data_IF_164524863588
#
_entry.id   IF_164524863588
#
_cell.length_a   1.000
_cell.length_b   1.000
_cell.length_c   1.000
_cell.angle_alpha   90.00
_cell.angle_beta   90.00
_cell.angle_gamma   90.00
#
_symmetry.space_group_name_H-M   'P 1'
#
loop_
_entity.id
_entity.type
_entity.pdbx_description
1 polymer ?
#
# COMPACT_ATOMS: atom_id res chain seq x y z
N UNK A 1 12.26 9.97 20.41
CA UNK A 1 11.69 9.92 18.59
C UNK A 1 11.60 8.24 18.70
N UNK A 2 9.81 8.26 17.79
CA UNK A 2 9.53 7.11 17.82
C UNK A 2 9.09 6.85 16.53
N UNK A 3 9.08 5.72 16.32
CA UNK A 3 8.75 5.95 14.18
C UNK A 3 7.42 4.35 14.37
N UNK A 4 6.32 5.01 13.53
CA UNK A 4 5.15 4.13 13.70
C UNK A 4 4.97 4.15 12.57
N UNK A 5 4.61 2.84 12.32
CA UNK A 5 4.05 1.97 11.06
C UNK A 5 2.93 1.67 11.27
N UNK A 6 1.70 2.05 10.05
CA UNK A 6 0.08 1.80 10.41
C UNK A 6 -0.04 0.89 8.90
N UNK A 7 -0.74 0.14 8.47
CA UNK A 7 -1.15 -0.52 7.80
C UNK A 7 -2.11 -0.19 6.92
N UNK A 8 -2.83 -0.13 5.90
CA UNK A 8 -4.22 0.39 5.07
C UNK A 8 -5.24 0.52 5.74
N UNK A 9 -5.02 2.27 5.94
CA UNK A 9 -6.25 3.22 6.27
C UNK A 9 -7.38 2.80 5.98
N UNK A 10 -7.43 3.15 4.49
CA UNK A 10 -8.62 2.72 3.66
C UNK A 10 -9.92 3.85 4.02
N UNK A 11 -9.95 4.95 4.60
CA UNK A 11 -10.53 5.86 5.10
C UNK A 11 -11.35 5.70 6.07
N UNK A 12 -10.64 5.17 7.25
CA UNK A 12 -10.81 4.71 8.76
C UNK A 12 -10.39 5.65 9.33
N UNK A 13 -10.20 7.34 9.17
CA UNK A 13 -10.21 8.40 9.53
C UNK A 13 -10.70 7.89 11.53
N UNK A 14 -11.65 8.01 12.37
CA UNK A 14 -11.99 8.09 13.26
C UNK A 14 -10.50 7.03 14.06
N UNK A 15 -10.67 5.64 13.61
CA UNK A 15 -9.91 4.73 14.24
C UNK A 15 -8.44 5.01 13.80
N UNK A 16 -8.20 6.21 13.01
CA UNK A 16 -6.67 6.20 12.89
C UNK A 16 -5.97 7.27 13.66
N UNK A 17 -6.88 8.28 13.66
CA UNK A 17 -7.10 9.18 15.39
C UNK A 17 -6.88 8.69 16.41
N UNK A 18 -8.14 7.33 16.92
CA UNK A 18 -7.59 7.17 18.31
C UNK A 18 -6.40 6.49 18.12
N UNK A 19 -6.32 5.34 17.16
CA UNK A 19 -4.38 4.83 17.47
C UNK A 19 -3.58 5.59 17.36
N UNK A 20 -3.47 6.97 16.83
CA UNK A 20 -2.02 7.92 17.00
C UNK A 20 -2.48 8.45 18.40
N UNK A 21 -3.68 8.51 19.23
CA UNK A 21 -3.88 9.30 20.63
C UNK A 21 -3.52 8.15 21.41
N UNK A 22 -3.76 6.87 20.94
CA UNK A 22 -3.61 5.80 21.81
C UNK A 22 -1.54 5.73 21.92
N UNK A 23 -1.12 6.03 21.32
CA UNK A 23 0.22 6.21 21.61
C UNK A 23 0.84 7.09 21.53
N UNK A 24 0.61 8.22 21.56
CA UNK A 24 0.92 9.49 21.75
C UNK A 24 1.92 10.07 20.72
N UNK A 25 1.48 9.62 19.14
CA UNK A 25 1.83 10.39 18.43
C UNK A 25 2.06 11.73 18.57
N UNK A 26 3.32 12.27 18.33
CA UNK A 26 3.49 13.47 18.60
C UNK A 26 4.20 13.81 17.43
N UNK A 27 3.48 14.92 16.06
CA UNK A 27 3.95 15.41 14.71
C UNK A 27 5.37 16.79 15.21
N UNK A 28 6.44 16.66 14.64
CA UNK A 28 7.85 16.81 14.96
C UNK A 28 8.61 16.40 15.85
N UNK A 29 8.15 15.20 16.32
CA UNK A 29 9.14 14.61 17.24
C UNK A 29 8.93 13.35 16.68
N UNK A 30 8.17 12.67 16.18
CA UNK A 30 7.69 11.32 16.05
C UNK A 30 7.46 11.29 14.24
N UNK A 31 7.97 10.16 14.08
CA UNK A 31 7.00 10.22 12.35
C UNK A 31 6.64 8.71 12.24
N UNK A 32 5.64 9.07 11.21
CA UNK A 32 4.61 8.03 10.81
C UNK A 32 4.81 7.72 9.40
N UNK A 33 4.77 6.38 9.58
CA UNK A 33 4.71 5.80 8.01
C UNK A 33 3.64 4.91 7.81
N UNK A 34 3.19 4.97 6.32
CA UNK A 34 1.61 4.40 6.38
C UNK A 34 2.25 3.86 5.16
N UNK A 35 1.77 2.46 4.70
CA UNK A 35 1.76 1.31 3.88
C UNK A 35 0.57 1.37 2.46
N UNK A 36 0.40 2.97 2.33
CA UNK A 36 -0.51 3.04 1.25
C UNK A 36 -1.98 2.73 1.83
N UNK A 37 -2.79 3.03 0.61
CA UNK A 37 -3.81 2.84 0.53
C UNK A 37 -4.47 3.54 1.81
N UNK A 38 -4.52 4.81 1.83
CA UNK A 38 -5.25 5.64 2.20
C UNK A 38 -6.51 5.54 2.49
N UNK A 39 -7.03 5.71 1.35
CA UNK A 39 -8.55 5.81 0.58
C UNK A 39 -9.08 4.39 0.45
N UNK A 40 -10.47 4.75 0.07
CA UNK A 40 -11.65 3.86 -0.42
C UNK A 40 -11.92 2.99 0.78
N UNK A 41 -13.37 2.28 0.45
CA UNK A 41 -13.86 1.95 0.96
C UNK A 41 -14.47 1.86 2.64
N UNK A 42 -13.46 2.83 3.35
CA UNK A 42 -14.09 3.28 4.66
C UNK A 42 -14.59 4.59 4.18
N UNK A 43 -15.73 5.17 5.17
CA UNK A 43 -16.18 6.18 5.17
C UNK A 43 -15.85 7.42 4.97
N UNK A 44 -14.01 8.01 5.77
CA UNK A 44 -13.29 9.06 5.67
C UNK A 44 -12.30 8.93 5.14
N UNK A 45 -12.38 8.99 3.35
CA UNK A 45 -11.31 9.29 2.85
C UNK A 45 -10.67 10.58 2.61
N UNK A 46 -11.41 11.63 2.62
CA UNK A 46 -11.00 12.93 2.34
C UNK A 46 -10.60 13.65 3.78
N UNK A 47 -11.23 12.84 4.83
CA UNK A 47 -10.19 13.26 6.29
C UNK A 47 -8.88 12.74 6.23
N UNK A 48 -9.17 11.76 5.88
CA UNK A 48 -7.47 10.86 6.03
C UNK A 48 -6.57 12.02 5.22
N UNK A 49 -6.98 12.11 3.74
CA UNK A 49 -5.84 12.49 3.16
C UNK A 49 -5.40 13.64 3.65
N UNK A 50 -6.44 15.21 4.35
CA UNK A 50 -6.25 15.82 4.89
C UNK A 50 -5.15 15.80 5.61
N UNK A 51 -5.76 15.13 6.30
CA UNK A 51 -4.97 15.15 7.95
C UNK A 51 -3.32 14.33 7.13
N UNK A 52 -2.98 13.63 6.97
CA UNK A 52 -2.28 12.86 6.49
C UNK A 52 -1.14 14.34 5.39
N UNK A 53 -1.78 14.68 4.79
CA UNK A 53 -0.95 15.79 4.19
C UNK A 53 -0.75 16.90 4.92
N UNK A 54 -1.47 17.38 5.99
CA UNK A 54 -0.88 18.46 7.09
C UNK A 54 0.05 17.47 7.84
N UNK A 55 0.54 16.66 7.80
CA UNK A 55 1.32 15.87 8.57
C UNK A 55 2.91 16.57 8.26
N UNK A 56 2.84 16.85 6.85
CA UNK A 56 3.94 17.16 6.43
C UNK A 56 5.33 16.41 6.39
N UNK A 57 6.49 16.65 7.24
CA UNK A 57 7.88 15.88 7.06
C UNK A 57 7.53 14.98 7.85
N UNK A 58 6.37 14.68 8.40
CA UNK A 58 6.29 14.24 10.05
C UNK A 58 5.56 12.53 9.62
N UNK A 59 5.36 12.35 8.37
CA UNK A 59 4.65 11.33 7.49
C UNK A 59 5.72 10.93 6.34
N UNK A 60 5.93 9.42 6.13
CA UNK A 60 6.44 9.03 5.29
C UNK A 60 5.46 7.68 5.03
N UNK A 61 4.70 7.95 3.48
CA UNK A 61 4.13 6.76 2.89
C UNK A 61 4.28 6.16 1.66
N UNK A 62 3.89 5.02 1.70
CA UNK A 62 4.12 4.97 0.13
C UNK A 62 2.47 4.87 -0.63
N UNK A 63 2.25 4.22 -2.30
CA UNK A 63 1.01 4.78 -2.75
C UNK A 63 0.87 2.99 -2.87
N UNK A 64 -0.42 2.97 -2.70
CA UNK A 64 -1.58 1.43 -2.68
C UNK A 64 -2.16 1.43 -3.93
N UNK A 65 -2.81 0.33 -4.52
CA UNK A 65 -3.60 0.09 -5.61
C UNK A 65 -4.71 1.05 -5.54
N UNK A 66 -5.31 1.56 -4.12
CA UNK A 66 -6.36 2.26 -4.29
C UNK A 66 -6.11 3.69 -4.35
N UNK A 67 -5.10 4.15 -3.75
CA UNK A 67 -4.63 5.58 -4.06
C UNK A 67 -4.33 5.39 -5.90
N UNK A 68 -3.84 4.83 -6.11
CA UNK A 68 -3.85 5.42 -7.94
C UNK A 68 -4.87 4.89 -8.18
N UNK A 69 -5.91 4.19 -7.80
CA UNK A 69 -7.68 4.00 -8.49
C UNK A 69 -7.88 5.26 -8.20
N UNK A 70 -7.87 5.63 -7.20
CA UNK A 70 -8.47 7.17 -7.29
C UNK A 70 -7.93 8.28 -7.97
N UNK A 71 -6.62 8.12 -8.33
CA UNK A 71 -6.16 8.97 -9.25
C UNK A 71 -6.91 8.69 -10.32
N UNK A 72 -7.22 7.66 -11.32
CA UNK A 72 -7.62 7.26 -12.54
C UNK A 72 -9.26 7.50 -12.02
N UNK A 73 -9.60 7.72 -11.36
CA UNK A 73 -11.04 7.95 -10.76
C UNK A 73 -11.34 9.75 -11.26
N UNK A 74 -10.25 10.10 -10.78
CA UNK A 74 -9.88 11.57 -10.89
C UNK A 74 -9.98 12.40 -11.89
N UNK A 75 -8.99 11.39 -12.48
CA UNK A 75 -8.71 12.12 -13.80
C UNK A 75 -9.88 11.28 -15.06
N UNK A 76 -10.99 10.24 -15.03
CA UNK A 76 -12.03 10.14 -15.65
C UNK A 76 -11.64 8.81 -16.06
N UNK A 77 -10.54 8.54 -15.84
CA UNK A 77 -10.23 6.99 -16.59
C UNK A 77 -11.09 5.70 -16.03
N UNK A 78 -11.25 5.81 -14.84
CA UNK A 78 -11.62 4.70 -14.05
C UNK A 78 -13.27 5.14 -13.67
N UNK A 79 -14.27 4.17 -13.68
CA UNK A 79 -15.22 4.45 -13.06
C UNK A 79 -15.72 4.94 -11.46
N UNK A 80 -15.71 5.76 -10.82
CA UNK A 80 -16.41 6.17 -9.36
C UNK A 80 -17.73 5.06 -8.91
N UNK A 81 -17.18 3.96 -8.32
CA UNK A 81 -18.18 2.94 -8.27
C UNK A 81 -18.35 3.04 -6.48
N UNK A 82 -19.50 3.46 -6.11
CA UNK A 82 -20.26 3.98 -4.75
C UNK A 82 -19.92 3.01 -3.69
N UNK A 83 -19.10 1.78 -3.52
CA UNK A 83 -18.54 0.94 -2.71
C UNK A 83 -17.00 1.53 -2.19
N UNK A 84 -16.91 2.67 -2.70
CA UNK A 84 -15.77 3.03 -2.70
C UNK A 84 -15.24 4.57 -2.31
N UNK A 85 -16.62 5.26 -1.97
CA UNK A 85 -17.05 6.25 -0.91
C UNK A 85 -16.05 7.42 -1.18
N UNK A 86 -15.49 7.81 -2.37
CA UNK A 86 -14.92 8.34 -2.58
C UNK A 86 -15.43 9.99 -3.25
N UNK A 87 -16.65 9.96 -3.20
CA UNK A 87 -17.77 11.29 -3.34
C UNK A 87 -17.33 12.46 -2.94
N UNK A 88 -17.39 12.45 -1.68
CA UNK A 88 -16.87 13.36 -0.48
C UNK A 88 -15.66 13.99 -1.22
N UNK A 89 -14.82 13.15 -1.24
CA UNK A 89 -13.50 13.52 -1.85
C UNK A 89 -13.49 14.15 -2.55
N UNK A 90 -14.05 13.90 -3.89
CA UNK A 90 -13.96 14.38 -5.63
C UNK A 90 -14.44 15.40 -5.18
N UNK A 91 -15.87 15.83 -4.51
CA UNK A 91 -16.20 17.14 -4.40
C UNK A 91 -15.91 17.89 -3.40
N UNK A 92 -14.79 18.04 -3.12
CA UNK A 92 -14.44 19.00 -1.79
C UNK A 92 -13.76 19.63 -2.73
N UNK A 93 -13.82 21.05 -2.03
CA UNK A 93 -13.36 22.50 -2.97
C UNK A 93 -11.86 22.27 -2.88
N UNK A 94 -10.91 21.18 -2.37
CA UNK A 94 -9.29 20.84 -2.26
C UNK A 94 -9.14 19.92 -2.55
N UNK A 95 -10.11 18.95 -3.63
CA UNK A 95 -9.41 18.34 -4.02
C UNK A 95 -8.42 17.71 -5.17
N UNK A 96 -8.29 19.01 -6.17
CA UNK A 96 -7.17 18.98 -6.69
C UNK A 96 -5.86 19.24 -6.04
N UNK A 97 -5.66 19.89 -4.87
CA UNK A 97 -4.61 20.09 -3.97
C UNK A 97 -4.19 18.87 -3.63
N UNK A 98 -4.99 18.40 -3.16
CA UNK A 98 -4.93 16.30 -2.56
C UNK A 98 -4.71 15.70 -3.35
N UNK A 99 -4.98 15.75 -4.96
CA UNK A 99 -4.72 14.72 -5.68
C UNK A 99 -3.13 15.18 -6.30
N UNK A 100 -3.46 16.08 -6.51
CA UNK A 100 -1.76 16.51 -6.78
C UNK A 100 -0.90 16.02 -5.96
N UNK A 101 -0.62 16.24 -4.47
CA UNK A 101 -0.35 15.80 -3.14
C UNK A 101 -0.27 14.45 -3.39
N UNK A 102 -1.50 13.42 -3.40
CA UNK A 102 -0.88 12.00 -3.68
C UNK A 102 -0.20 11.91 -4.98
N UNK A 103 -0.53 12.06 -6.03
CA UNK A 103 0.51 11.54 -7.22
C UNK A 103 1.42 11.96 -6.99
N UNK A 104 2.47 12.90 -6.01
CA UNK A 104 3.76 13.09 -6.10
C UNK A 104 4.11 11.85 -4.84
N UNK A 105 3.21 11.08 -4.25
CA UNK A 105 3.84 10.37 -3.45
C UNK A 105 4.65 9.01 -3.57
N UNK A 106 5.73 8.72 -3.02
CA UNK A 106 6.44 7.33 -3.80
C UNK A 106 5.69 6.56 -3.29
N UNK A 107 6.31 5.10 -4.13
CA UNK A 107 5.68 3.54 -3.94
C UNK A 107 7.33 2.87 -3.54
N UNK A 108 7.94 3.90 -2.68
CA UNK A 108 9.22 3.03 -2.15
C UNK A 108 9.50 3.67 -1.19
N UNK A 109 9.65 3.34 0.10
CA UNK A 109 10.84 4.54 1.44
C UNK A 109 11.51 3.26 1.87
N UNK A 110 12.57 4.06 2.37
CA UNK A 110 13.90 3.25 2.33
C UNK A 110 14.95 3.86 3.64
N UNK A 111 15.05 3.34 4.71
CA UNK A 111 15.79 3.83 5.69
C UNK A 111 16.86 3.19 5.93
N UNK A 112 17.90 3.53 5.60
CA UNK A 112 19.32 2.75 5.56
C UNK A 112 19.75 2.78 6.90
N UNK A 113 19.85 3.60 7.98
CA UNK A 113 20.39 3.50 9.01
C UNK A 113 19.23 2.41 9.95
N UNK A 114 18.13 2.45 9.71
CA UNK A 114 17.18 0.98 10.45
C UNK A 114 17.23 -0.17 9.54
N UNK A 115 17.70 0.16 8.49
CA UNK A 115 17.51 -1.23 7.61
C UNK A 115 16.29 -1.48 7.01
N UNK A 116 15.25 -0.63 7.04
CA UNK A 116 13.64 -0.49 6.70
C UNK A 116 13.77 -0.04 5.45
N UNK A 117 12.85 -1.34 4.65
CA UNK A 117 12.20 -0.52 3.73
C UNK A 117 10.56 -0.72 3.74
N UNK A 118 9.72 -0.32 2.81
CA UNK A 118 8.31 0.04 2.65
C UNK A 118 7.91 0.04 1.92
N UNK A 119 6.98 -1.27 1.13
CA UNK A 119 6.36 -1.10 -0.35
C UNK A 119 5.17 -1.11 0.22
N UNK A 120 4.10 -0.68 -0.34
CA UNK A 120 2.97 -1.22 -0.35
C UNK A 120 2.28 -2.87 -0.62
N UNK A 121 2.43 -3.68 -1.47
CA UNK A 121 2.76 -4.95 -1.67
C UNK A 121 3.94 -5.78 -0.94
N UNK A 122 4.96 -5.09 -1.08
CA UNK A 122 6.04 -5.60 -0.59
C UNK A 122 7.21 -5.85 -1.95
N UNK A 123 8.53 -6.40 -2.11
CA UNK A 123 9.29 -6.24 -2.35
C UNK A 123 9.59 -7.67 -3.21
N UNK A 124 9.29 -7.49 -4.87
CA UNK A 124 9.47 -9.10 -5.20
C UNK A 124 11.24 -9.28 -5.68
N UNK A 125 11.08 -10.27 -4.99
CA UNK A 125 12.34 -11.41 -4.70
C UNK A 125 12.86 -11.37 -6.33
N UNK A 126 12.67 -10.54 -7.23
CA UNK A 126 13.43 -10.42 -8.43
C UNK A 126 14.33 -9.06 -8.48
N UNK A 127 14.08 -8.65 -7.59
CA UNK A 127 14.90 -7.42 -7.63
C UNK A 127 15.94 -7.40 -6.41
N UNK A 128 16.95 -6.58 -6.83
CA UNK A 128 18.07 -6.05 -5.22
C UNK A 128 17.35 -4.33 -5.14
N UNK A 129 17.81 -3.91 -4.18
CA UNK A 129 17.46 -2.65 -3.61
C UNK A 129 17.69 -1.57 -4.57
N UNK A 130 18.55 -1.75 -5.45
CA UNK A 130 18.94 -0.86 -6.43
C UNK A 130 17.88 -0.33 -7.42
N UNK A 131 17.66 -1.94 -7.85
CA UNK A 131 16.70 -2.04 -8.80
C UNK A 131 15.52 -1.64 -8.40
N UNK A 132 14.86 -2.34 -7.39
CA UNK A 132 13.64 -1.37 -6.50
C UNK A 132 13.46 -0.01 -6.45
N UNK A 133 14.82 0.74 -6.32
CA UNK A 133 14.62 1.96 -6.19
C UNK A 133 14.58 2.79 -7.88
N UNK A 134 15.10 2.12 -8.37
CA UNK A 134 15.23 2.44 -10.02
C UNK A 134 13.73 2.48 -10.61
N UNK A 135 12.96 1.37 -10.57
CA UNK A 135 12.08 1.34 -10.66
C UNK A 135 11.23 1.63 -10.29
N UNK A 136 10.93 2.06 -8.71
CA UNK A 136 9.66 2.96 -8.06
C UNK A 136 9.84 4.70 -8.68
N UNK A 137 11.30 4.62 -8.42
CA UNK A 137 11.53 6.45 -9.42
C UNK A 137 10.75 6.56 -10.74
N UNK A 138 11.28 5.68 -11.32
CA UNK A 138 10.62 5.45 -12.69
C UNK A 138 9.19 5.98 -12.84
N UNK A 139 8.43 5.09 -12.04
CA UNK A 139 6.99 5.37 -12.35
C UNK A 139 6.42 6.53 -11.32
N UNK A 140 7.15 7.13 -10.32
CA UNK A 140 7.61 8.11 -9.54
C UNK A 140 7.47 9.50 -10.33
N UNK A 141 7.98 9.60 -11.65
CA UNK A 141 8.36 10.23 -12.18
C UNK A 141 7.33 10.52 -13.05
N UNK A 142 6.79 9.66 -13.84
CA UNK A 142 5.27 9.91 -14.86
C UNK A 142 4.25 10.18 -13.66
N UNK A 143 4.20 9.68 -12.49
CA UNK A 143 2.99 10.43 -11.75
C UNK A 143 3.28 11.71 -11.35
N UNK A 144 3.91 11.94 -11.08
CA UNK A 144 4.49 13.61 -10.90
C UNK A 144 4.50 14.36 -11.96
N UNK A 145 4.37 14.17 -13.45
CA UNK A 145 3.80 14.75 -14.65
C UNK A 145 2.42 15.00 -15.36
N UNK A 146 2.75 15.74 -15.87
CA UNK A 146 1.34 16.05 -16.26
C UNK A 146 1.22 14.93 -17.58
N UNK A 147 1.62 13.82 -17.94
CA UNK A 147 1.35 12.62 -18.57
C UNK A 147 0.45 11.64 -17.60
N UNK A 148 0.50 11.85 -15.96
CA UNK A 148 0.06 11.23 -15.22
C UNK A 148 -1.54 10.29 -16.04
N UNK A 149 -2.27 10.90 -16.41
CA UNK A 149 -3.39 9.81 -16.66
C UNK A 149 -3.10 9.03 -17.74
N UNK A 150 -2.40 9.35 -18.63
CA UNK A 150 -1.84 8.51 -19.57
C UNK A 150 -1.54 7.06 -19.07
N UNK A 151 -0.50 7.74 -18.39
CA UNK A 151 0.12 6.24 -17.47
C UNK A 151 -1.04 5.81 -16.70
N UNK A 152 -2.06 6.51 -16.04
CA UNK A 152 -2.95 5.58 -15.24
C UNK A 152 -4.04 4.40 -15.87
N UNK A 153 -4.07 4.86 -17.07
CA UNK A 153 -4.73 4.43 -18.32
C UNK A 153 -4.41 3.27 -18.20
N UNK A 154 -3.24 3.19 -18.65
CA UNK A 154 -2.29 1.84 -19.72
C UNK A 154 -1.97 1.21 -18.63
N UNK A 155 -2.19 1.70 -16.61
CA UNK A 155 -1.35 0.62 -15.62
C UNK A 155 -2.37 -0.51 -15.26
N UNK A 156 -3.69 -0.94 -15.56
CA UNK A 156 -4.39 -1.74 -15.40
C UNK A 156 -4.12 -2.71 -16.85
N UNK A 157 -4.22 -4.04 -15.86
CA UNK A 157 -3.64 -5.39 -16.95
C UNK A 157 -3.19 -6.01 -16.04
N UNK A 158 -2.90 -7.70 -16.37
CA UNK A 158 -1.72 -8.38 -15.53
C UNK A 158 -0.57 -8.88 -15.84
N UNK A 159 0.20 -8.69 -17.16
CA UNK A 159 0.76 -8.52 -17.94
C UNK A 159 1.96 -7.40 -18.38
N UNK A 160 2.78 -7.15 -18.35
CA UNK A 160 3.90 -8.72 -18.47
C UNK A 160 4.35 -8.97 -16.54
N UNK A 161 3.91 -10.08 -16.30
CA UNK A 161 4.08 -10.64 -14.69
C UNK A 161 5.48 -11.50 -14.40
N UNK A 162 6.34 -11.22 -15.14
CA UNK A 162 7.40 -11.67 -14.96
C UNK A 162 8.71 -10.23 -15.57
N UNK A 163 9.81 -10.02 -14.61
CA UNK A 163 10.64 -8.77 -14.25
C UNK A 163 11.49 -9.47 -15.67
N UNK A 164 12.35 -8.24 -16.51
CA UNK A 164 13.62 -8.50 -17.39
C UNK A 164 14.21 -6.93 -17.51
N UNK A 165 15.23 -6.82 -17.74
CA UNK A 165 16.18 -5.56 -17.46
C UNK A 165 15.98 -5.32 -18.89
N UNK A 166 15.22 -5.77 -20.07
CA UNK A 166 14.86 -5.76 -21.35
C UNK A 166 13.67 -4.81 -21.19
N UNK A 167 12.64 -4.63 -20.26
CA UNK A 167 11.43 -5.05 -20.21
C UNK A 167 11.39 -3.07 -20.65
N UNK A 168 10.38 -2.19 -21.12
CA UNK A 168 10.75 -0.51 -21.75
C UNK A 168 9.42 -0.44 -21.91
N UNK A 169 9.51 0.93 -21.71
CA UNK A 169 7.82 1.65 -21.63
C UNK A 169 6.65 1.22 -21.07
N UNK A 170 5.77 1.49 -21.36
CA UNK A 170 4.00 1.30 -20.06
C UNK A 170 4.38 -0.01 -19.81
N UNK A 171 4.38 -1.42 -20.54
CA UNK A 171 4.98 -2.62 -20.16
C UNK A 171 6.10 -2.55 -19.05
N UNK A 172 6.87 -1.97 -18.81
CA UNK A 172 7.99 -1.78 -17.75
C UNK A 172 7.02 -1.12 -16.40
N UNK A 173 6.77 -0.21 -17.12
CA UNK A 173 5.84 1.01 -15.96
C UNK A 173 4.80 -0.35 -15.21
N UNK A 174 3.94 -0.74 -15.90
CA UNK A 174 2.91 -1.95 -15.79
C UNK A 174 3.25 -3.10 -14.78
N UNK A 175 4.38 -3.57 -14.93
CA UNK A 175 5.13 -4.57 -14.24
C UNK A 175 5.59 -3.77 -12.66
N UNK A 176 6.21 -2.89 -12.58
CA UNK A 176 6.20 -1.88 -11.65
C UNK A 176 5.32 -1.80 -10.23
N UNK A 177 4.24 -1.36 -11.48
CA UNK A 177 3.47 -0.77 -10.73
C UNK A 177 2.88 -2.19 -9.52
N UNK A 178 2.44 -3.48 -10.66
CA UNK A 178 1.72 -4.29 -10.33
C UNK A 178 2.91 -4.86 -9.06
N UNK A 179 3.84 -5.12 -8.87
CA UNK A 179 4.83 -5.38 -8.60
C UNK A 179 4.82 -4.86 -6.66
N UNK A 180 4.75 -3.29 -6.58
CA UNK A 180 4.79 -2.66 -5.96
C UNK A 180 3.29 -2.61 -5.32
N UNK A 181 2.17 -2.47 -5.77
CA UNK A 181 1.01 -2.59 -5.25
C UNK A 181 0.04 -3.61 -5.24
N UNK A 182 -0.06 -5.05 -6.10
CA UNK A 182 -0.69 -5.79 -6.50
C UNK A 182 -0.19 -7.18 -6.36
N UNK A 183 0.80 -7.54 -6.25
CA UNK A 183 1.80 -8.64 -5.52
C UNK A 183 1.42 -9.14 -4.72
N UNK A 184 0.93 -10.45 -4.46
CA UNK A 184 0.89 -11.52 -3.15
C UNK A 184 1.53 -12.57 -3.92
N UNK A 185 1.31 -13.12 -4.31
CA UNK A 185 2.26 -14.65 -4.61
C UNK A 185 2.90 -14.63 -5.68
N UNK A 186 3.61 -15.77 -5.68
CA UNK A 186 4.53 -15.82 -7.07
C UNK A 186 4.79 -17.03 -7.29
N UNK A 187 5.34 -17.40 -8.58
CA UNK A 187 5.92 -19.14 -9.02
C UNK A 187 7.35 -19.25 -8.35
N UNK A 188 7.67 -20.32 -7.97
CA UNK A 188 8.97 -20.30 -7.35
C UNK A 188 10.08 -19.70 -8.08
N UNK A 189 9.92 -18.97 -9.66
CA UNK A 189 11.05 -18.14 -10.12
C UNK A 189 10.78 -16.82 -9.87
N UNK A 190 9.65 -16.79 -9.16
CA UNK A 190 9.65 -15.43 -8.90
C UNK A 190 8.59 -14.05 -9.66
N UNK A 191 8.05 -15.57 -10.78
CA UNK A 191 7.40 -14.82 -11.51
C UNK A 191 5.52 -14.30 -10.81
N UNK A 192 5.02 -13.08 -11.10
CA UNK A 192 3.98 -13.29 -10.32
C UNK A 192 2.53 -13.53 -10.88
N UNK A 193 1.89 -13.85 -9.70
CA UNK A 193 0.62 -14.65 -10.33
C UNK A 193 -0.33 -13.44 -9.62
N UNK A 194 -1.33 -13.13 -10.66
CA UNK A 194 -2.13 -11.60 -10.07
C UNK A 194 -3.67 -12.46 -10.31
N UNK A 195 -4.00 -13.66 -9.82
CA UNK A 195 -4.99 -13.95 -9.53
C UNK A 195 -5.42 -14.66 -7.90
N UNK A 196 -4.43 -14.95 -7.90
CA UNK A 196 -4.86 -15.91 -5.88
C UNK A 196 -4.47 -14.46 -5.36
N UNK A 197 -5.68 -14.62 -4.19
CA UNK A 197 -6.12 -13.33 -3.14
C UNK A 197 -6.14 -14.15 -1.62
N UNK A 198 -6.26 -15.85 -1.51
CA UNK A 198 -6.41 -16.16 -0.43
C UNK A 198 -5.12 -16.53 0.22
N UNK A 199 -5.81 -16.69 1.55
CA UNK A 199 -4.42 -17.01 2.60
C UNK A 199 -3.19 -18.07 1.98
N UNK A 200 -1.84 -18.32 2.50
CA UNK A 200 -0.45 -19.18 1.80
C UNK A 200 -1.40 -20.65 1.69
N UNK A 201 -1.87 -20.94 2.89
CA UNK A 201 -2.57 -22.17 2.93
C UNK A 201 -3.37 -22.80 2.17
N UNK A 202 -4.11 -21.56 1.14
CA UNK A 202 -5.27 -22.13 0.40
C UNK A 202 -4.51 -22.00 -0.83
N UNK A 203 -3.32 -21.18 -0.79
CA UNK A 203 -3.14 -21.53 -2.81
C UNK A 203 -2.75 -22.54 -3.35
N UNK A 204 -3.24 -22.42 -4.26
CA UNK A 204 -2.87 -23.58 -5.34
C UNK A 204 -1.40 -23.66 -5.48
N UNK A 205 -0.74 -25.07 -5.44
CA UNK A 205 0.40 -25.11 -5.92
C UNK A 205 0.64 -25.21 -7.55
N UNK A 206 2.01 -24.51 -7.42
CA UNK A 206 3.23 -24.57 -7.24
C UNK A 206 3.46 -23.08 -6.29
N UNK A 207 2.15 -21.82 -5.95
CA UNK A 207 2.19 -20.73 -5.73
C UNK A 207 2.96 -20.54 -4.52
N UNK A 208 3.81 -19.04 -4.23
CA UNK A 208 4.28 -19.21 -2.63
C UNK A 208 4.27 -18.26 -2.19
N UNK A 209 3.60 -17.33 -1.25
CA UNK A 209 3.67 -15.85 -0.88
C UNK A 209 5.06 -14.95 -1.17
N UNK A 210 4.71 -13.90 -2.00
CA UNK A 210 6.12 -13.30 -2.46
C UNK A 210 7.41 -13.21 -1.57
N UNK A 211 6.94 -13.33 -0.29
CA UNK A 211 8.03 -13.33 1.08
C UNK A 211 8.45 -14.66 1.86
N UNK A 212 8.23 -15.56 1.00
CA UNK A 212 8.76 -17.16 0.98
C UNK A 212 9.41 -17.14 0.07
N UNK A 213 9.84 -16.43 -0.85
CA UNK A 213 11.00 -17.09 -1.93
C UNK A 213 12.21 -15.76 -1.40
N UNK A 214 13.17 -16.25 -1.33
CA UNK A 214 14.43 -16.09 -0.76
C UNK A 214 15.04 -14.54 -1.83
N UNK A 215 15.07 -13.70 -1.24
CA UNK A 215 15.83 -12.60 -2.98
C UNK A 215 16.55 -11.79 -1.67
N UNK A 216 17.40 -10.81 -2.54
CA UNK A 216 18.73 -10.14 -2.11
C UNK A 216 17.95 -9.08 -0.64
N UNK A 217 17.12 -8.63 -1.23
CA UNK A 217 16.46 -7.25 -0.31
C UNK A 217 15.91 -8.04 1.13
N UNK A 218 15.46 -9.03 1.10
CA UNK A 218 14.99 -9.88 2.41
C UNK A 218 16.29 -10.69 3.47
N UNK A 219 17.40 -10.29 2.54
CA UNK A 219 18.60 -11.10 3.27
C UNK A 219 19.23 -9.83 4.06
N UNK A 220 19.01 -8.70 3.90
CA UNK A 220 19.73 -7.67 4.53
C UNK A 220 18.90 -6.36 5.05
N UNK A 221 17.78 -6.44 4.72
CA UNK A 221 16.89 -5.59 4.93
C UNK A 221 15.60 -6.60 5.51
N UNK A 222 14.70 -5.31 6.61
CA UNK A 222 13.64 -5.51 7.28
C UNK A 222 12.70 -4.80 6.48
N UNK A 223 11.18 -5.44 5.80
CA UNK A 223 10.43 -4.95 4.87
C UNK A 223 8.97 -5.13 5.52
N UNK A 224 8.22 -3.89 5.35
CA UNK A 224 6.81 -3.45 5.78
C UNK A 224 6.11 -3.25 5.24
N UNK A 225 5.00 -4.32 4.60
CA UNK A 225 3.93 -3.90 3.50
C UNK A 225 2.62 -3.98 4.31
N UNK A 226 1.33 -3.87 3.53
CA UNK A 226 0.08 -3.40 3.33
C UNK A 226 -0.32 -4.32 2.95
N UNK A 227 -1.92 -4.19 2.50
CA UNK A 227 -2.28 -4.63 0.73
C UNK A 227 -3.21 -6.14 1.29
N UNK A 228 -2.50 -6.84 1.80
CA UNK A 228 -2.91 -8.15 1.97
C UNK A 228 -3.96 -8.29 2.93
N UNK A 229 -5.27 -8.13 3.26
CA UNK A 229 -5.62 -8.39 4.42
C UNK A 229 -6.32 -9.57 4.72
N UNK A 230 -6.27 -10.83 3.72
CA UNK A 230 -6.28 -11.96 3.77
C UNK A 230 -5.82 -12.68 4.94
N UNK A 231 -4.60 -12.13 5.02
CA UNK A 231 -3.14 -12.49 5.36
C UNK A 231 -3.38 -12.31 7.00
N UNK A 232 -3.86 -11.31 7.35
CA UNK A 232 -4.10 -10.32 8.83
C UNK A 232 -2.76 -10.76 9.58
N UNK A 233 -2.04 -10.21 8.94
CA UNK A 233 -0.12 -9.79 9.53
C UNK A 233 0.11 -11.06 9.97
N UNK A 234 -0.39 -12.04 9.65
CA UNK A 234 0.33 -13.57 9.75
C UNK A 234 1.15 -14.08 9.01
N UNK A 235 1.84 -15.21 10.18
CA UNK A 235 2.66 -16.44 9.10
C UNK A 235 4.02 -15.64 7.97
N UNK A 236 4.29 -14.42 8.20
CA UNK A 236 5.61 -13.71 7.83
C UNK A 236 6.57 -14.22 8.25
N UNK A 237 8.21 -14.30 7.67
CA UNK A 237 9.09 -14.86 8.45
C UNK A 237 9.71 -13.58 9.08
N UNK A 238 10.50 -13.76 9.79
CA UNK A 238 11.21 -12.94 11.16
C UNK A 238 12.00 -11.48 9.81
N UNK A 239 11.70 -10.22 10.36
CA UNK A 239 12.08 -9.26 9.94
C UNK A 239 10.89 -8.86 8.63
N UNK A 240 9.97 -9.69 8.43
CA UNK A 240 8.71 -8.72 7.03
C UNK A 240 7.66 -8.97 8.38
N UNK A 241 7.04 -7.36 7.49
CA UNK A 241 5.72 -7.32 8.49
C UNK A 241 4.60 -7.03 8.10
N UNK A 242 3.47 -7.61 8.32
CA UNK A 242 2.11 -7.19 7.21
C UNK A 242 1.46 -6.89 8.11
N UNK A 243 0.75 -4.87 7.77
CA UNK A 243 0.14 -4.16 8.45
C UNK A 243 -1.42 -4.23 8.49
N UNK A 244 -1.80 -4.85 6.97
CA UNK A 244 -2.80 -4.75 6.65
C UNK A 244 -4.06 -5.72 7.67
N UNK A 245 -4.41 -5.82 8.22
CA UNK A 245 -5.15 -6.33 9.58
C UNK A 245 -6.75 -5.91 9.06
N UNK A 246 -7.41 -5.32 8.35
CA UNK A 246 -9.33 -5.17 7.70
C UNK A 246 -9.81 -4.54 8.27
N UNK A 247 -9.21 -3.16 8.32
CA UNK A 247 -9.94 -2.40 9.25
C UNK A 247 -11.02 -1.75 8.52
N UNK A 248 -11.17 -1.58 7.42
CA UNK A 248 -12.14 -1.13 6.49
C UNK A 248 -13.48 -2.54 6.41
N UNK A 249 -12.67 -3.67 6.69
CA UNK A 249 -13.63 -4.90 6.62
C UNK A 249 -14.35 -5.15 7.96
N UNK A 250 -13.94 -4.15 9.05
CA UNK A 250 -14.85 -4.80 10.12
C UNK A 250 -13.47 -5.42 11.36
N UNK A 251 -12.05 -5.37 10.68
CA UNK A 251 -10.95 -6.08 11.70
C UNK A 251 -10.44 -4.65 12.58
N UNK A 252 -9.47 -4.46 12.71
CA UNK A 252 -8.49 -3.95 13.08
C UNK A 252 -7.74 -2.99 12.09
N UNK A 253 -7.42 -1.81 12.83
CA UNK A 253 -6.22 -0.98 12.23
C UNK A 253 -5.02 -1.10 12.90
N UNK A 254 -3.98 -1.48 12.40
CA UNK A 254 -2.95 -1.82 13.51
C UNK A 254 -1.61 -1.05 12.99
N UNK A 255 -0.90 -0.88 14.31
CA UNK A 255 0.19 -0.38 14.64
C UNK A 255 1.45 -0.60 14.61
N UNK A 256 2.53 -0.70 14.28
CA UNK A 256 4.01 -1.65 14.56
C UNK A 256 5.04 -0.26 15.38
N UNK A 257 5.15 -0.28 16.26
CA UNK A 257 6.44 0.53 16.87
C UNK A 257 7.90 -0.06 16.63
N UNK A 258 8.71 0.63 15.61
CA UNK A 258 9.70 0.17 15.24
C UNK A 258 10.60 -0.10 15.59
N UNK A 259 11.04 1.07 17.26
CA UNK A 259 12.30 0.67 18.18
C UNK A 259 11.95 -0.65 19.01
N UNK A 260 11.10 -0.55 19.09
CA UNK A 260 10.85 -2.08 19.99
C UNK A 260 10.01 -3.14 19.84
N UNK A 261 9.73 -2.98 18.41
CA UNK A 261 8.73 -3.96 17.65
C UNK A 261 7.21 -3.93 19.04
N UNK A 262 6.94 -3.29 19.39
CA UNK A 262 5.35 -3.26 19.94
C UNK A 262 4.74 -2.97 19.02
N UNK A 263 3.65 -3.69 19.26
CA UNK A 263 2.17 -3.39 18.21
C UNK A 263 0.98 -2.86 18.83
N UNK A 264 0.12 -2.07 18.65
CA UNK A 264 -0.60 -1.30 19.08
C UNK A 264 -1.64 -1.26 17.75
N UNK A 265 -3.25 -1.94 18.59
CA UNK A 265 -4.31 -1.98 17.68
C UNK A 265 -5.96 -1.31 17.93
N UNK A 266 -6.11 -0.91 16.83
CA UNK A 266 -7.31 0.27 16.81
C UNK A 266 -8.86 -0.67 16.49
N UNK A 267 -9.57 -1.36 17.10
CA UNK A 267 -10.73 -1.91 16.43
C UNK A 267 -11.46 -0.65 16.00
N UNK A 268 -12.23 -1.71 14.36
CA UNK A 268 -12.97 -1.00 13.61
C UNK A 268 -14.20 -0.65 13.88
N UNK A 269 -14.38 0.76 13.65
CA UNK A 269 -15.89 1.44 14.08
C UNK A 269 -17.06 0.88 13.29
N UNK A 270 -16.42 0.05 12.10
CA UNK A 270 -17.49 -0.65 11.01
C UNK A 270 -18.19 -2.02 11.81
N UNK A 271 -19.63 -1.82 11.76
CA UNK A 271 -20.08 -3.49 11.99
C UNK A 271 -20.68 -3.07 10.40
N UNK A 272 -19.90 -5.15 9.74
CA UNK A 272 -19.96 -5.55 8.40
C UNK A 272 -21.23 -5.99 8.63
N UNK A 273 -22.59 -5.51 7.37
CA UNK A 273 -23.55 -6.64 7.29
C UNK A 273 -23.37 -7.39 6.16
N UNK A 274 -24.14 -8.66 6.63
CA UNK A 274 -24.09 -10.23 6.42
C UNK A 274 -23.64 -10.80 4.71
N UNK A 275 -23.76 -9.20 4.15
CA UNK A 275 -23.33 -9.39 2.67
C UNK A 275 -22.15 -8.75 2.13
N UNK A 276 -21.08 -8.54 3.32
CA UNK A 276 -20.10 -7.34 2.48
C UNK A 276 -18.83 -8.41 3.23
N UNK A 277 -18.91 -9.66 3.72
CA UNK A 277 -17.72 -10.86 3.46
C UNK A 277 -17.30 -11.52 2.56
N UNK A 278 -18.10 -10.73 1.32
CA UNK A 278 -17.41 -11.11 0.03
C UNK A 278 -16.69 -10.18 -0.49
N UNK A 279 -16.42 -9.23 0.07
CA UNK A 279 -15.74 -8.05 -0.64
C UNK A 279 -14.12 -8.09 -0.30
N UNK A 280 -13.68 -8.91 0.36
CA UNK A 280 -12.47 -8.97 1.04
C UNK A 280 -11.58 -9.44 -0.06
N UNK A 281 -12.32 -10.51 -0.98
CA UNK A 281 -11.30 -10.65 -1.86
C UNK A 281 -11.07 -9.69 -3.52
N UNK A 282 -11.40 -8.60 -3.37
CA UNK A 282 -11.46 -7.63 -4.49
C UNK A 282 -10.30 -6.82 -3.92
#
# INVERSE_FOLDING_TARGET
>A
MSTYLIGDVHGCYDELIALLKQVDFTPGQDTLWLTGDLVARGPGSLDVLRYVKSLGDSVRMVLGNHDLHLLAVFAGISRNKPKDRLTPLLDAPDADDLINWLRRQPLLQVDEEKKLVMAHAGITPQWDLETAKTCARDVEAVLASDSYPFFLDAMYGDMPNHWSEELSGLARLRFITNAFTRMRFCFPNGQLDMYSKETPESAPAPLKPWFAIPGPVTSEYSVVFGHWAALEGKGTPEGIYGLDTGCCWGGELTCLRWEDKAYFVQPSNRQLDSGENEAVAS
#
